data_IF_258640501032
#
_entry.id   IF_258640501032
#
_cell.length_a   1.000
_cell.length_b   1.000
_cell.length_c   1.000
_cell.angle_alpha   90.00
_cell.angle_beta   90.00
_cell.angle_gamma   90.00
#
_symmetry.space_group_name_H-M   'P 1'
#
loop_
_entity.id
_entity.type
_entity.pdbx_description
1 polymer ?
#
# COMPACT_ATOMS: atom_id res chain seq x y z
N UNK A 1 33.64 -24.79 22.93
CA UNK A 1 33.24 -23.77 21.47
C UNK A 1 31.96 -24.22 21.18
N UNK A 2 31.04 -23.01 21.30
CA UNK A 2 29.77 -22.99 21.66
C UNK A 2 29.49 -22.41 20.25
N UNK A 3 29.00 -23.10 19.31
CA UNK A 3 28.30 -22.34 18.18
C UNK A 3 26.86 -21.10 18.52
N UNK A 4 27.49 -20.05 19.39
CA UNK A 4 25.96 -18.76 19.27
C UNK A 4 25.84 -17.84 17.60
N UNK A 5 26.16 -18.77 16.82
CA UNK A 5 26.09 -17.75 15.82
C UNK A 5 25.30 -17.88 14.19
N UNK A 6 24.48 -19.04 15.34
CA UNK A 6 23.22 -19.08 13.92
C UNK A 6 21.54 -18.54 14.02
N UNK A 7 21.47 -18.25 15.77
CA UNK A 7 20.51 -17.71 16.21
C UNK A 7 20.36 -15.92 15.50
N UNK A 8 21.46 -15.50 15.75
CA UNK A 8 21.00 -14.05 15.50
C UNK A 8 20.84 -13.71 13.97
N UNK A 9 21.62 -14.16 12.90
CA UNK A 9 21.43 -14.18 11.71
C UNK A 9 20.02 -14.60 11.06
N UNK A 10 19.39 -15.81 11.38
CA UNK A 10 18.54 -16.59 11.67
C UNK A 10 17.33 -15.52 11.65
N UNK A 11 17.62 -15.31 13.39
CA UNK A 11 16.22 -14.13 13.98
C UNK A 11 16.29 -12.62 12.93
N UNK A 12 17.62 -12.25 12.99
CA UNK A 12 17.35 -11.13 11.76
C UNK A 12 16.78 -11.04 10.26
N UNK A 13 17.15 -12.05 9.86
CA UNK A 13 16.08 -12.80 8.39
C UNK A 13 14.51 -12.82 8.84
N UNK A 14 13.94 -13.23 9.84
CA UNK A 14 12.46 -13.41 10.18
C UNK A 14 12.15 -12.43 10.59
N UNK A 15 12.93 -10.99 11.13
CA UNK A 15 12.15 -9.98 11.46
C UNK A 15 12.00 -9.52 10.23
N UNK A 16 12.99 -8.95 9.69
CA UNK A 16 12.68 -8.53 8.03
C UNK A 16 11.78 -9.08 7.46
N UNK A 17 11.56 -10.79 6.98
CA UNK A 17 10.53 -11.44 7.08
C UNK A 17 8.97 -10.75 7.18
N UNK A 18 8.77 -10.67 8.60
CA UNK A 18 7.63 -10.44 9.09
C UNK A 18 7.94 -8.94 8.28
N UNK A 19 8.64 -8.23 8.48
CA UNK A 19 8.36 -6.43 8.57
C UNK A 19 8.01 -6.45 6.92
N UNK A 20 8.62 -7.19 5.90
CA UNK A 20 7.91 -6.92 4.90
C UNK A 20 6.59 -7.50 4.45
N UNK A 21 6.73 -8.52 5.26
CA UNK A 21 5.16 -9.25 5.17
C UNK A 21 4.23 -8.48 4.93
N UNK A 22 4.38 -7.66 6.52
CA UNK A 22 3.33 -6.78 7.07
C UNK A 22 2.96 -5.74 6.18
N UNK A 23 4.26 -5.21 5.85
CA UNK A 23 3.92 -4.08 5.13
C UNK A 23 3.52 -4.14 3.96
N UNK A 24 4.21 -5.32 2.83
CA UNK A 24 2.69 -6.16 2.13
C UNK A 24 1.34 -5.74 2.19
N UNK A 25 1.15 -6.64 3.75
CA UNK A 25 -0.09 -6.62 3.68
C UNK A 25 -0.97 -5.29 3.95
N UNK A 26 -0.14 -4.50 4.87
CA UNK A 26 -0.39 -3.27 5.43
C UNK A 26 -0.88 -2.66 4.15
N UNK A 27 -0.01 -1.94 3.09
CA UNK A 27 -0.14 -1.08 1.74
C UNK A 27 -0.85 -2.21 1.16
N UNK A 28 -1.43 -3.08 1.20
CA UNK A 28 -2.74 -3.70 0.14
C UNK A 28 -3.85 -3.86 0.56
N UNK A 29 -3.75 -3.69 1.85
CA UNK A 29 -5.86 -3.93 2.78
C UNK A 29 -5.34 -2.08 3.31
N UNK A 30 -4.57 -1.63 3.87
CA UNK A 30 -4.93 -0.56 4.84
C UNK A 30 -4.67 0.98 4.19
N UNK A 31 -3.55 1.22 3.95
CA UNK A 31 -2.86 2.94 3.53
C UNK A 31 -1.92 2.44 2.14
N UNK A 32 -1.79 3.30 1.43
CA UNK A 32 -0.61 2.82 0.35
C UNK A 32 -0.43 4.47 0.11
N UNK A 33 1.18 5.28 0.66
CA UNK A 33 1.91 6.00 0.12
C UNK A 33 1.72 6.52 -1.09
N UNK A 34 1.58 7.78 -1.47
CA UNK A 34 1.45 8.59 -2.31
C UNK A 34 2.28 9.69 -2.70
N UNK A 35 2.87 9.97 -3.77
CA UNK A 35 3.39 11.29 -3.98
C UNK A 35 2.90 12.00 -5.04
N UNK A 36 2.35 13.39 -5.15
CA UNK A 36 1.95 14.18 -6.26
C UNK A 36 3.13 15.07 -7.10
N UNK A 37 3.21 14.17 -8.47
CA UNK A 37 4.46 14.82 -9.29
C UNK A 37 3.92 15.82 -9.75
N UNK A 38 2.36 16.38 -10.23
CA UNK A 38 2.19 17.27 -11.13
C UNK A 38 1.07 18.46 -10.46
N UNK A 39 1.48 19.54 -11.02
CA UNK A 39 0.07 20.30 -10.80
C UNK A 39 -1.22 20.74 -10.75
N UNK A 40 -2.10 19.88 -11.17
CA UNK A 40 -3.00 19.05 -11.55
C UNK A 40 -4.27 19.69 -10.73
N UNK A 41 -3.93 19.31 -9.65
CA UNK A 41 -4.50 19.71 -8.17
C UNK A 41 -4.45 20.56 -7.52
N UNK A 42 -3.10 21.69 -7.72
CA UNK A 42 -3.05 23.22 -7.43
C UNK A 42 -4.62 23.59 -7.21
N UNK A 43 -5.00 24.67 -6.06
CA UNK A 43 -4.39 24.72 -4.81
C UNK A 43 -4.62 23.51 -4.03
N UNK A 44 -5.25 22.90 -3.85
CA UNK A 44 -5.42 21.70 -2.63
C UNK A 44 -4.26 21.17 -2.48
N UNK A 45 -3.77 20.54 -3.28
CA UNK A 45 -2.54 19.55 -3.26
C UNK A 45 -1.53 20.23 -4.19
N UNK A 46 -0.42 20.32 -3.15
CA UNK A 46 0.77 20.82 -3.71
C UNK A 46 2.17 19.67 -5.05
N UNK A 47 2.86 20.04 -5.26
CA UNK A 47 3.60 19.16 -5.90
C UNK A 47 4.60 19.12 -4.67
N UNK A 48 5.15 17.41 -4.47
CA UNK A 48 6.18 17.36 -3.25
C UNK A 48 5.15 16.79 -2.41
N UNK A 49 3.85 16.90 -2.60
CA UNK A 49 3.04 16.26 -0.81
C UNK A 49 3.14 14.84 -0.95
N UNK A 50 2.83 14.33 0.16
CA UNK A 50 2.66 12.84 0.30
C UNK A 50 1.56 12.43 1.00
N UNK A 51 0.48 11.64 0.65
CA UNK A 51 -0.25 11.32 1.25
C UNK A 51 -0.50 9.52 1.35
N UNK A 52 -1.61 9.79 2.37
CA UNK A 52 -1.86 7.95 2.52
C UNK A 52 -3.26 7.73 1.74
N UNK A 53 -3.46 7.20 0.57
CA UNK A 53 -4.91 6.46 0.32
C UNK A 53 -5.18 5.19 0.88
N UNK A 54 -6.29 5.18 1.29
CA UNK A 54 -6.89 4.16 1.97
C UNK A 54 -7.10 3.19 1.08
N UNK A 55 -7.47 2.08 0.84
CA UNK A 55 -7.78 1.35 -0.18
C UNK A 55 -9.33 0.42 0.20
N UNK A 56 -9.85 0.81 1.21
CA UNK A 56 -10.51 0.20 1.79
C UNK A 56 -11.80 1.02 1.40
N UNK A 57 -11.75 2.67 1.47
CA UNK A 57 -13.02 3.12 0.88
C UNK A 57 -13.54 3.27 -0.36
N UNK A 58 -13.22 2.95 -1.55
CA UNK A 58 -13.82 2.70 -2.93
C UNK A 58 -13.36 0.93 -2.95
N UNK A 59 -13.34 0.14 -2.10
CA UNK A 59 -13.36 -1.31 -2.40
C UNK A 59 -11.54 -1.38 -3.43
N UNK A 60 -11.87 -2.99 -3.31
CA UNK A 60 -10.58 -3.46 -3.79
C UNK A 60 -10.35 -4.26 -4.75
N UNK A 61 -9.38 -3.29 -5.63
CA UNK A 61 -9.46 -4.19 -7.25
C UNK A 61 -7.98 -4.81 -7.23
N UNK A 62 -7.75 -5.65 -8.34
CA UNK A 62 -6.44 -6.17 -8.49
C UNK A 62 -5.10 -5.36 -8.55
N UNK A 63 -5.12 -3.82 -8.57
CA UNK A 63 -4.25 -2.70 -8.45
C UNK A 63 -4.14 -2.77 -6.77
N UNK A 64 -4.89 -3.40 -5.84
CA UNK A 64 -4.80 -3.29 -4.19
C UNK A 64 -3.71 -3.73 -4.16
N UNK A 65 -3.65 -4.78 -4.81
CA UNK A 65 -2.57 -6.12 -4.34
C UNK A 65 -1.02 -5.69 -4.90
N UNK A 66 0.08 -5.78 -4.43
CA UNK A 66 1.44 -6.00 -5.14
C UNK A 66 1.49 -6.34 -6.46
N UNK A 67 1.69 -5.50 -7.53
CA UNK A 67 2.35 -6.67 -9.04
C UNK A 67 0.73 -6.32 -9.81
N UNK A 68 -0.35 -5.47 -9.15
CA UNK A 68 -1.70 -5.73 -10.15
C UNK A 68 -1.76 -7.26 -9.87
N UNK A 69 -1.33 -8.42 -9.27
CA UNK A 69 -1.72 -9.59 -9.19
C UNK A 69 -3.31 -9.93 -9.95
N UNK A 70 -3.86 -10.57 -10.89
CA UNK A 70 -5.20 -11.20 -11.00
C UNK A 70 -5.66 -12.21 -10.18
N UNK A 71 -5.93 -11.45 -8.56
CA UNK A 71 -6.26 -12.45 -7.81
C UNK A 71 -7.97 -12.28 -7.64
N UNK A 72 -8.11 -10.85 -7.78
CA UNK A 72 -9.06 -10.15 -7.41
C UNK A 72 -10.05 -9.91 -8.38
N UNK A 73 -11.43 -10.63 -9.40
CA UNK A 73 -11.86 -10.34 -10.03
C UNK A 73 -12.69 -9.26 -10.01
N UNK A 74 -12.42 -8.70 -10.75
CA UNK A 74 -13.13 -6.92 -10.67
C UNK A 74 -12.71 -5.68 -9.60
N UNK A 75 -13.73 -4.99 -8.65
CA UNK A 75 -13.82 -4.62 -7.63
C UNK A 75 -14.79 -5.42 -6.39
N UNK A 76 -13.89 -5.51 -5.37
CA UNK A 76 -14.62 -6.30 -4.32
C UNK A 76 -15.27 -5.24 -3.58
N UNK A 77 -16.54 -5.22 -3.01
CA UNK A 77 -16.69 -3.79 -1.67
C UNK A 77 -16.78 -2.46 -2.46
N UNK A 78 -17.03 -2.41 -3.86
CA UNK A 78 -17.00 -1.24 -4.16
C UNK A 78 -18.25 -0.45 -3.69
N UNK A 79 -17.70 0.79 -3.19
CA UNK A 79 -18.37 2.27 -2.75
C UNK A 79 -18.04 3.47 -3.57
N UNK A 80 -19.46 3.84 -4.73
CA UNK A 80 -18.91 4.74 -5.57
C UNK A 80 -18.46 6.28 -4.57
N UNK A 81 -17.62 6.64 -5.48
CA UNK A 81 -17.00 8.49 -5.13
C UNK A 81 -18.38 9.19 -5.11
N UNK A 82 -18.12 9.78 -4.02
CA UNK A 82 -19.04 11.10 -3.75
C UNK A 82 -18.44 12.55 -4.57
N UNK A 83 -19.26 13.36 -4.69
CA UNK A 83 -18.81 14.62 -5.04
C UNK A 83 -17.91 15.62 -4.25
N UNK A 84 -16.56 15.92 -4.26
CA UNK A 84 -15.60 16.49 -3.48
C UNK A 84 -14.69 14.79 -3.26
N UNK A 85 -14.87 14.30 -3.61
CA UNK A 85 -13.73 13.27 -3.30
C UNK A 85 -12.08 13.22 -4.26
N UNK A 86 -11.54 12.98 -3.58
CA UNK A 86 -10.18 12.36 -4.60
C UNK A 86 -9.84 11.55 -4.21
N UNK A 87 -10.11 10.46 -5.32
CA UNK A 87 -10.00 9.53 -5.95
C UNK A 87 -8.35 9.15 -6.85
N UNK A 88 -7.94 8.38 -6.38
CA UNK A 88 -6.49 7.68 -7.20
C UNK A 88 -7.25 6.40 -8.24
N UNK A 89 -6.75 6.02 -9.45
CA UNK A 89 -7.51 5.64 -9.85
C UNK A 89 -6.33 4.85 -11.55
N UNK A 90 -6.40 3.57 -12.03
CA UNK A 90 -5.42 2.92 -12.68
C UNK A 90 -6.42 2.61 -13.47
#
# INVERSE_FOLDING_TARGET
MRDEKEGGFLETVRIIFYAILLSIVFRAFAYEPFNIPSSSMVPTLLVGDYLFVSKLSYGYSRYSLPFGLPLIPGRIFFTPPERGDVAVFK
#
